data_IF_079666859997
#
_entry.id   IF_079666859997
#
_cell.length_a   1.000
_cell.length_b   1.000
_cell.length_c   1.000
_cell.angle_alpha   90.00
_cell.angle_beta   90.00
_cell.angle_gamma   90.00
#
_symmetry.space_group_name_H-M   'P 1'
#
loop_
_entity.id
_entity.type
_entity.pdbx_description
1 polymer ?
#
# COMPACT_ATOMS: atom_id res chain seq x y z
N UNK A 1 5.28 -2.08 -27.51
CA UNK A 1 5.19 -3.72 -27.42
C UNK A 1 4.37 -3.87 -26.01
N UNK A 2 3.40 -4.45 -26.13
CA UNK A 2 2.36 -4.99 -25.60
C UNK A 2 2.57 -6.34 -24.78
N UNK A 3 2.38 -6.75 -23.43
CA UNK A 3 2.75 -8.05 -23.84
C UNK A 3 1.74 -9.01 -23.39
N UNK A 4 2.21 -9.79 -24.92
CA UNK A 4 1.78 -11.18 -25.53
C UNK A 4 1.50 -12.31 -24.58
N UNK A 5 0.83 -13.55 -24.72
CA UNK A 5 1.19 -14.53 -24.32
C UNK A 5 2.39 -15.36 -24.51
N UNK A 6 2.70 -15.08 -25.73
CA UNK A 6 3.98 -15.94 -26.04
C UNK A 6 5.03 -15.23 -25.50
N UNK A 7 4.77 -13.99 -25.35
CA UNK A 7 6.62 -13.44 -24.77
C UNK A 7 6.39 -13.66 -23.27
N UNK A 8 5.58 -13.32 -22.85
CA UNK A 8 5.05 -13.58 -21.07
C UNK A 8 5.48 -15.28 -20.82
N UNK A 9 4.91 -16.50 -21.65
CA UNK A 9 4.94 -17.54 -21.61
C UNK A 9 6.91 -17.97 -22.00
N UNK A 10 7.28 -17.56 -22.82
CA UNK A 10 8.91 -17.17 -22.74
C UNK A 10 9.75 -16.88 -21.75
N UNK A 11 9.25 -15.40 -21.41
CA UNK A 11 10.17 -15.27 -20.24
C UNK A 11 9.76 -15.67 -18.84
N UNK A 12 8.59 -16.51 -18.81
CA UNK A 12 7.93 -17.62 -17.59
C UNK A 12 9.25 -18.19 -17.51
N UNK A 13 9.66 -19.39 -18.56
CA UNK A 13 10.50 -20.08 -18.83
C UNK A 13 12.15 -19.87 -18.58
N UNK A 14 12.50 -18.36 -19.17
CA UNK A 14 13.73 -18.34 -19.13
C UNK A 14 14.17 -16.92 -18.57
N UNK A 15 13.62 -16.00 -18.09
CA UNK A 15 13.96 -14.73 -16.92
C UNK A 15 13.89 -15.73 -15.64
N UNK A 16 15.57 -15.53 -15.41
CA UNK A 16 15.97 -15.79 -13.82
C UNK A 16 15.31 -14.92 -12.32
N UNK A 17 14.41 -14.03 -12.81
CA UNK A 17 13.36 -13.08 -11.66
C UNK A 17 12.25 -13.81 -12.19
N UNK A 18 11.73 -14.22 -12.76
CA UNK A 18 10.40 -15.75 -12.60
C UNK A 18 10.82 -16.71 -12.17
N UNK A 19 11.61 -17.37 -12.68
CA UNK A 19 11.80 -18.43 -11.80
C UNK A 19 12.21 -18.34 -10.22
N UNK A 20 12.74 -17.16 -10.16
CA UNK A 20 12.78 -17.46 -8.51
C UNK A 20 11.43 -17.11 -8.07
N UNK A 21 10.34 -16.18 -8.49
CA UNK A 21 9.20 -16.44 -8.19
C UNK A 21 8.69 -17.42 -7.94
N UNK A 22 8.96 -18.40 -8.96
CA UNK A 22 8.28 -19.74 -8.93
C UNK A 22 8.77 -20.42 -8.09
N UNK A 23 9.92 -20.26 -7.42
CA UNK A 23 10.64 -21.26 -6.77
C UNK A 23 10.25 -21.79 -5.64
N UNK A 24 10.18 -23.14 -5.56
CA UNK A 24 9.57 -23.77 -4.24
C UNK A 24 10.21 -23.08 -2.81
N UNK A 25 11.52 -22.89 -3.15
CA UNK A 25 12.06 -21.99 -2.06
C UNK A 25 12.37 -20.47 -1.86
N UNK A 26 11.72 -19.77 -2.43
CA UNK A 26 11.73 -18.70 -3.05
C UNK A 26 11.67 -17.51 -1.60
N UNK A 27 10.80 -17.82 -0.97
CA UNK A 27 10.86 -17.53 0.44
C UNK A 27 12.01 -17.11 1.22
N UNK A 28 12.58 -18.37 1.28
CA UNK A 28 13.92 -18.44 1.41
C UNK A 28 15.02 -18.08 1.20
N UNK A 29 15.33 -18.42 -0.58
CA UNK A 29 16.22 -17.56 -1.11
C UNK A 29 15.91 -16.30 -1.09
N UNK A 30 15.09 -15.57 -0.98
CA UNK A 30 15.16 -14.04 -1.52
C UNK A 30 15.38 -13.34 0.28
N UNK A 31 14.80 -13.86 1.36
CA UNK A 31 15.04 -13.16 2.19
C UNK A 31 16.61 -13.87 2.92
N UNK A 32 16.89 -14.69 2.45
CA UNK A 32 18.48 -15.23 2.35
C UNK A 32 19.29 -13.74 1.69
N UNK A 33 19.41 -13.59 0.60
CA UNK A 33 19.82 -13.11 -0.75
C UNK A 33 20.19 -11.49 -0.11
N UNK A 34 18.54 -10.78 -0.04
CA UNK A 34 18.11 -9.67 0.29
C UNK A 34 18.81 -9.17 2.06
N UNK A 35 18.79 -10.10 2.87
CA UNK A 35 19.64 -9.75 4.20
C UNK A 35 20.94 -9.97 3.81
N UNK A 36 21.23 -10.62 3.06
CA UNK A 36 23.27 -10.92 2.63
C UNK A 36 23.62 -9.75 1.82
N UNK A 37 23.17 -9.61 1.08
CA UNK A 37 23.61 -8.31 0.09
C UNK A 37 22.64 -6.72 0.06
N UNK A 38 22.04 -6.87 0.23
CA UNK A 38 21.11 -5.64 0.85
C UNK A 38 21.22 -4.67 1.69
N UNK A 39 20.80 -5.62 2.62
CA UNK A 39 20.52 -5.13 4.30
C UNK A 39 22.16 -4.90 5.28
N UNK A 40 22.96 -5.85 4.25
CA UNK A 40 24.23 -5.31 4.82
C UNK A 40 24.87 -4.58 3.72
N UNK A 41 24.12 -3.85 2.52
CA UNK A 41 24.79 -3.32 1.51
C UNK A 41 26.28 -3.90 0.89
N UNK A 42 26.49 -4.96 0.92
CA UNK A 42 27.63 -5.53 0.41
C UNK A 42 27.98 -6.30 -0.68
N UNK A 43 28.18 -6.05 -2.07
CA UNK A 43 28.09 -6.21 -3.43
C UNK A 43 29.21 -7.94 -3.52
N UNK A 44 30.30 -8.11 -2.95
CA UNK A 44 31.08 -9.39 -3.06
C UNK A 44 30.73 -9.92 -1.69
N UNK A 45 30.75 -11.23 -1.84
CA UNK A 45 30.93 -11.99 -0.56
C UNK A 45 31.43 -13.14 -0.72
N UNK A 46 32.68 -14.01 -0.36
CA UNK A 46 33.57 -14.96 -0.55
C UNK A 46 32.68 -16.32 -0.28
N UNK A 47 33.02 -17.26 -0.92
CA UNK A 47 32.26 -18.49 -1.24
C UNK A 47 32.30 -19.33 0.67
N UNK A 48 33.18 -19.04 0.87
CA UNK A 48 33.40 -19.76 2.04
C UNK A 48 32.33 -18.55 3.33
N UNK A 49 32.63 -17.33 3.56
CA UNK A 49 31.24 -16.60 4.29
C UNK A 49 30.00 -16.72 3.96
N UNK A 50 29.65 -17.19 2.91
CA UNK A 50 28.69 -17.05 2.14
C UNK A 50 27.93 -18.21 2.68
N UNK A 51 28.32 -19.86 2.36
CA UNK A 51 28.23 -20.95 2.78
C UNK A 51 28.05 -21.11 4.28
N UNK A 52 29.05 -20.24 5.01
CA UNK A 52 28.31 -20.09 6.19
C UNK A 52 27.34 -19.18 6.73
N UNK A 53 27.02 -18.54 6.78
CA UNK A 53 26.02 -17.38 5.85
C UNK A 53 24.30 -17.69 5.96
N UNK A 54 24.68 -18.89 4.93
CA UNK A 54 23.52 -19.71 4.52
C UNK A 54 22.77 -20.76 5.63
N UNK A 55 24.32 -21.70 6.20
CA UNK A 55 23.82 -22.64 7.12
C UNK A 55 23.37 -22.34 8.23
N UNK A 56 23.90 -21.19 9.00
CA UNK A 56 23.28 -20.51 9.68
C UNK A 56 21.92 -19.75 9.54
N UNK A 57 21.51 -19.75 8.54
CA UNK A 57 20.18 -18.91 8.48
C UNK A 57 18.99 -20.13 8.28
N UNK A 58 19.33 -21.18 7.19
CA UNK A 58 18.80 -22.52 7.42
C UNK A 58 18.97 -23.22 8.91
N UNK A 59 19.76 -23.30 9.66
CA UNK A 59 19.64 -23.27 11.01
C UNK A 59 18.36 -22.92 11.70
N UNK A 60 18.46 -21.49 11.63
CA UNK A 60 17.47 -20.46 12.35
C UNK A 60 16.06 -20.62 11.84
N UNK A 61 15.94 -21.18 10.08
CA UNK A 61 14.61 -21.62 9.93
C UNK A 61 14.00 -22.80 10.57
N UNK A 62 14.86 -23.81 10.18
CA UNK A 62 14.77 -25.03 11.13
C UNK A 62 14.45 -24.89 12.47
N UNK A 63 15.02 -24.00 13.03
CA UNK A 63 14.24 -23.99 14.60
C UNK A 63 12.68 -23.26 14.70
N UNK A 64 12.71 -22.18 13.76
CA UNK A 64 11.71 -21.83 13.84
C UNK A 64 10.21 -22.43 13.29
N UNK A 65 10.75 -23.07 11.74
CA UNK A 65 9.56 -23.75 11.44
C UNK A 65 9.18 -25.16 11.87
N UNK A 66 9.83 -25.69 12.87
CA UNK A 66 9.60 -26.87 13.71
C UNK A 66 10.36 -28.04 12.76
N UNK A 67 10.97 -28.09 11.86
CA UNK A 67 11.66 -29.33 11.08
C UNK A 67 12.88 -29.05 10.21
N UNK A 68 12.83 -29.81 9.25
CA UNK A 68 13.85 -29.69 8.51
C UNK A 68 13.58 -29.35 6.80
N UNK A 69 12.85 -28.33 6.47
CA UNK A 69 11.98 -27.73 5.41
C UNK A 69 13.44 -27.66 4.15
N UNK A 70 14.52 -27.81 4.38
CA UNK A 70 15.63 -27.35 3.21
C UNK A 70 16.78 -28.50 3.64
N UNK A 71 16.67 -29.70 3.19
CA UNK A 71 17.40 -30.53 3.27
C UNK A 71 18.72 -30.92 3.22
N UNK A 72 18.79 -29.72 1.57
CA UNK A 72 20.33 -29.92 0.91
C UNK A 72 21.04 -29.02 1.35
N UNK A 73 22.49 -28.90 1.34
CA UNK A 73 23.77 -28.38 1.87
C UNK A 73 23.44 -26.39 1.29
N UNK A 74 24.07 -25.57 1.88
CA UNK A 74 24.21 -24.48 1.56
C UNK A 74 24.81 -24.14 0.56
N UNK A 75 26.09 -25.12 0.29
CA UNK A 75 26.87 -25.35 -1.14
C UNK A 75 26.14 -25.79 -2.04
N UNK A 76 25.27 -26.94 -2.17
CA UNK A 76 24.78 -27.58 -3.20
C UNK A 76 23.56 -26.51 -3.26
N UNK A 77 23.05 -25.79 -2.59
CA UNK A 77 21.98 -24.53 -2.81
C UNK A 77 22.63 -23.67 -3.67
N UNK A 78 23.58 -22.75 -2.96
CA UNK A 78 24.66 -21.81 -4.04
C UNK A 78 25.47 -22.34 -5.27
N UNK A 79 25.54 -23.30 -5.21
CA UNK A 79 25.67 -24.33 -6.67
C UNK A 79 24.40 -24.23 -7.76
N UNK A 80 23.48 -24.22 -7.47
CA UNK A 80 21.97 -24.28 -7.67
C UNK A 80 21.71 -22.97 -8.06
N UNK A 81 21.62 -22.05 -7.50
CA UNK A 81 21.30 -20.64 -7.64
C UNK A 81 22.04 -19.86 -8.89
N UNK A 82 23.90 -20.17 -8.96
CA UNK A 82 24.74 -19.42 -10.08
C UNK A 82 24.27 -20.68 -11.55
N UNK A 83 23.76 -21.78 -11.46
CA UNK A 83 23.10 -22.76 -12.40
C UNK A 83 22.65 -21.39 -13.58
N UNK A 84 22.84 -21.38 -14.66
CA UNK A 84 22.29 -20.83 -16.21
C UNK A 84 20.23 -21.30 -16.10
N UNK A 85 20.06 -22.84 -15.35
CA UNK A 85 19.08 -22.84 -14.63
C UNK A 85 18.10 -21.92 -13.96
N UNK A 86 19.05 -21.49 -12.78
CA UNK A 86 18.43 -20.44 -12.19
C UNK A 86 18.56 -18.97 -12.70
N UNK A 87 20.10 -18.62 -12.24
CA UNK A 87 20.84 -17.36 -12.53
C UNK A 87 20.66 -16.23 -11.91
N UNK A 88 20.67 -16.78 -10.35
CA UNK A 88 20.47 -15.95 -9.61
C UNK A 88 21.45 -15.04 -9.28
N UNK A 89 22.55 -15.91 -9.00
CA UNK A 89 23.96 -15.57 -8.27
C UNK A 89 24.75 -15.95 -9.44
N UNK A 90 25.98 -14.75 -9.37
CA UNK A 90 27.48 -14.96 -10.30
C UNK A 90 28.44 -15.40 -9.07
N UNK A 91 29.30 -16.21 -9.95
CA UNK A 91 30.21 -16.94 -9.10
C UNK A 91 31.54 -16.42 -10.04
N UNK A 92 32.40 -15.82 -9.60
CA UNK A 92 33.40 -15.16 -10.20
C UNK A 92 34.86 -15.49 -9.51
N UNK A 93 36.19 -15.00 -9.88
CA UNK A 93 37.26 -14.48 -8.95
C UNK A 93 37.74 -13.09 -9.59
N UNK A 94 37.71 -12.44 -8.33
CA UNK A 94 38.66 -11.31 -8.37
C UNK A 94 39.90 -11.26 -8.61
N UNK A 95 40.32 -9.95 -8.83
CA UNK A 95 41.82 -9.98 -9.36
C UNK A 95 42.67 -10.22 -8.15
N UNK A 96 43.36 -10.62 -8.39
CA UNK A 96 44.44 -11.35 -7.07
C UNK A 96 44.19 -11.90 -6.22
N UNK A 97 42.83 -12.84 -6.15
CA UNK A 97 42.69 -13.52 -5.28
C UNK A 97 42.10 -14.98 -5.77
N UNK A 98 42.94 -16.07 -4.97
CA UNK A 98 42.22 -18.02 -5.42
C UNK A 98 41.02 -18.00 -4.92
N UNK A 99 40.33 -17.09 -4.18
CA UNK A 99 38.82 -17.32 -3.11
C UNK A 99 37.83 -17.24 -4.59
N UNK A 100 36.77 -17.91 -4.87
CA UNK A 100 35.75 -17.59 -5.22
C UNK A 100 34.46 -16.60 -4.78
N UNK A 101 34.30 -15.99 -5.60
CA UNK A 101 33.29 -14.62 -5.00
C UNK A 101 31.94 -14.90 -5.16
N UNK A 102 30.73 -13.94 -5.04
CA UNK A 102 29.54 -14.26 -4.94
C UNK A 102 28.88 -12.81 -5.35
N UNK A 103 27.92 -12.50 -6.23
CA UNK A 103 27.42 -11.38 -6.55
C UNK A 103 25.62 -11.79 -6.78
N UNK A 104 25.07 -10.91 -6.57
CA UNK A 104 23.78 -10.78 -7.27
C UNK A 104 23.68 -10.16 -8.59
N UNK A 105 22.67 -11.04 -9.42
CA UNK A 105 22.61 -10.74 -10.80
C UNK A 105 21.58 -9.60 -10.60
N UNK A 106 21.71 -8.56 -11.90
CA UNK A 106 20.80 -7.76 -11.81
C UNK A 106 19.49 -7.91 -12.17
N UNK A 107 19.03 -9.57 -12.87
CA UNK A 107 17.39 -10.00 -12.62
C UNK A 107 16.52 -10.92 -11.43
N UNK A 108 18.33 -10.55 -10.24
CA UNK A 108 18.05 -11.19 -9.30
C UNK A 108 17.50 -9.89 -8.11
N UNK A 109 18.40 -9.37 -8.35
CA UNK A 109 17.82 -7.58 -7.92
C UNK A 109 16.62 -7.37 -7.89
N UNK A 110 16.22 -6.95 -9.45
CA UNK A 110 14.88 -6.74 -10.08
C UNK A 110 13.75 -7.85 -8.92
N UNK A 111 13.97 -8.89 -8.98
CA UNK A 111 12.90 -9.92 -8.32
C UNK A 111 12.84 -9.21 -6.81
N UNK A 112 13.96 -9.26 -6.07
CA UNK A 112 13.93 -8.72 -4.95
C UNK A 112 13.50 -7.21 -4.81
N UNK A 113 13.83 -6.19 -5.44
CA UNK A 113 12.97 -5.33 -5.10
C UNK A 113 11.57 -5.45 -5.75
N UNK A 114 11.39 -5.80 -6.76
CA UNK A 114 9.86 -5.97 -6.48
C UNK A 114 9.00 -6.89 -5.59
N UNK A 115 10.08 -8.26 -4.50
CA UNK A 115 8.76 -8.57 -3.59
C UNK A 115 9.44 -7.26 -2.27
N UNK A 116 9.98 -6.24 -2.05
CA UNK A 116 10.41 -5.39 -1.11
C UNK A 116 8.98 -4.58 -1.18
N UNK A 117 8.59 -4.31 -2.76
CA UNK A 117 7.14 -3.67 -3.47
C UNK A 117 6.08 -4.26 -2.97
N UNK A 118 5.98 -5.67 -2.55
CA UNK A 118 5.41 -6.24 -2.17
C UNK A 118 4.95 -5.88 -0.63
N UNK A 119 5.44 -5.57 0.22
CA UNK A 119 5.50 -5.33 1.29
C UNK A 119 5.04 -3.84 1.72
N UNK A 120 4.70 -3.31 0.57
CA UNK A 120 4.00 -1.92 0.38
C UNK A 120 5.51 -0.72 0.70
N UNK A 121 5.89 -0.54 -0.52
CA UNK A 121 6.63 0.60 -0.77
C UNK A 121 5.77 1.74 0.29
N UNK A 122 6.20 2.59 0.97
CA UNK A 122 5.81 3.88 1.40
C UNK A 122 5.73 4.59 0.32
N UNK A 123 4.33 5.26 0.36
CA UNK A 123 3.69 5.35 -1.06
C UNK A 123 4.06 7.01 -1.11
N UNK A 124 5.00 7.27 -2.09
CA UNK A 124 5.40 8.12 -2.73
C UNK A 124 4.46 9.21 -3.20
N UNK A 125 3.59 9.51 -2.10
CA UNK A 125 2.10 11.08 -2.42
C UNK A 125 2.17 10.78 -4.51
N UNK A 126 1.12 10.97 -4.12
CA UNK A 126 0.65 10.89 -6.22
C UNK A 126 0.96 12.71 -6.63
N UNK A 127 0.88 13.35 -5.77
CA UNK A 127 1.19 14.64 -5.79
C UNK A 127 2.84 14.84 -6.13
N UNK A 128 3.44 13.98 -5.35
CA UNK A 128 4.90 14.25 -5.81
C UNK A 128 5.19 13.76 -7.19
N UNK A 129 4.74 12.68 -7.51
CA UNK A 129 4.91 11.87 -9.06
C UNK A 129 4.12 12.81 -9.50
N UNK A 130 3.40 13.55 -9.91
CA UNK A 130 2.97 14.23 -11.04
C UNK A 130 3.52 15.21 -11.27
N UNK A 131 3.88 15.77 -9.74
CA UNK A 131 5.10 17.59 -9.74
C UNK A 131 5.69 16.58 -10.87
N UNK A 132 6.75 15.66 -10.21
CA UNK A 132 7.72 14.77 -10.90
C UNK A 132 7.20 14.63 -12.79
N UNK A 133 6.58 14.37 -12.96
CA UNK A 133 5.87 14.39 -14.34
C UNK A 133 5.86 15.87 -14.83
N UNK A 134 5.36 16.92 -14.58
CA UNK A 134 5.53 17.72 -14.78
C UNK A 134 6.67 18.57 -14.89
N UNK A 135 7.97 18.61 -14.30
CA UNK A 135 8.83 19.31 -14.22
C UNK A 135 9.82 18.06 -15.02
N UNK A 136 9.72 16.46 -15.25
CA UNK A 136 10.50 15.67 -16.70
C UNK A 136 9.57 16.38 -18.03
N UNK A 137 8.76 17.04 -17.94
CA UNK A 137 8.19 17.11 -18.98
C UNK A 137 8.45 18.44 -19.49
N UNK A 138 8.83 19.66 -18.38
CA UNK A 138 9.03 20.92 -18.40
C UNK A 138 10.78 20.88 -18.82
N UNK A 139 11.52 19.56 -18.16
CA UNK A 139 12.86 19.53 -18.68
C UNK A 139 12.84 19.13 -20.03
N UNK A 140 12.00 18.30 -20.68
CA UNK A 140 12.15 18.05 -21.83
C UNK A 140 12.12 19.25 -22.93
N UNK A 141 10.89 19.67 -22.71
CA UNK A 141 10.48 21.13 -23.45
C UNK A 141 11.17 22.25 -23.76
N UNK A 142 11.66 22.52 -22.03
CA UNK A 142 12.64 23.88 -22.32
C UNK A 142 14.16 23.65 -21.98
N UNK A 143 14.23 22.30 -22.23
CA UNK A 143 15.79 21.77 -22.22
C UNK A 143 15.88 21.86 -24.10
N UNK A 144 14.40 22.30 -24.76
CA UNK A 144 15.40 22.78 -26.76
C UNK A 144 14.59 23.92 -26.75
N UNK A 145 13.87 24.93 -26.08
CA UNK A 145 13.34 26.07 -27.23
C UNK A 145 13.97 27.11 -26.39
N UNK A 146 13.63 28.16 -26.71
CA UNK A 146 14.23 29.88 -26.56
C UNK A 146 12.64 30.69 -26.95
N UNK A 147 12.28 30.46 -25.55
CA UNK A 147 11.72 31.91 -25.51
C UNK A 147 11.17 33.23 -24.09
N UNK A 148 11.40 34.20 -24.04
CA UNK A 148 11.94 34.76 -23.19
C UNK A 148 11.02 35.55 -21.97
N UNK A 149 9.38 35.57 -22.15
CA UNK A 149 8.79 36.80 -21.17
C UNK A 149 7.88 36.08 -20.14
N UNK A 150 7.50 34.82 -20.50
CA UNK A 150 7.10 33.96 -18.62
C UNK A 150 7.80 34.00 -17.96
N UNK A 151 9.34 33.93 -17.65
CA UNK A 151 10.01 33.35 -16.86
C UNK A 151 10.21 34.11 -15.71
N UNK A 152 9.74 35.78 -15.86
CA UNK A 152 10.36 36.52 -14.80
C UNK A 152 10.52 36.78 -13.34
N UNK A 153 9.32 35.90 -12.71
CA UNK A 153 8.79 35.78 -11.61
C UNK A 153 9.46 34.40 -10.72
N UNK A 154 9.32 33.75 -11.33
CA UNK A 154 10.47 32.61 -11.24
C UNK A 154 11.50 32.95 -11.26
N UNK A 155 12.34 33.53 -12.19
CA UNK A 155 13.64 34.05 -12.15
C UNK A 155 14.51 34.72 -11.10
N UNK A 156 13.63 35.39 -10.49
CA UNK A 156 14.07 35.84 -8.81
C UNK A 156 14.89 35.36 -8.06
N UNK A 157 14.46 33.95 -8.05
CA UNK A 157 15.36 33.21 -7.22
C UNK A 157 16.46 32.47 -7.88
N UNK A 158 15.97 31.97 -9.28
CA UNK A 158 16.99 31.35 -10.02
C UNK A 158 18.18 32.55 -10.75
N UNK A 159 17.89 33.90 -10.26
CA UNK A 159 18.61 34.62 -11.09
C UNK A 159 20.41 34.27 -10.50
N UNK A 160 20.04 34.53 -9.07
CA UNK A 160 21.16 33.52 -8.25
C UNK A 160 22.51 32.83 -8.74
N UNK A 161 21.58 31.76 -8.72
CA UNK A 161 22.30 30.51 -9.18
C UNK A 161 22.61 30.71 -10.91
N UNK A 162 21.72 31.44 -11.24
CA UNK A 162 21.51 31.46 -12.90
C UNK A 162 22.87 32.69 -13.05
N UNK A 163 22.99 33.74 -12.24
CA UNK A 163 24.20 34.26 -12.21
C UNK A 163 25.53 33.85 -12.70
N UNK A 164 25.89 32.72 -11.49
CA UNK A 164 26.73 31.81 -11.60
C UNK A 164 27.35 30.99 -13.04
N UNK A 165 25.75 30.40 -13.87
CA UNK A 165 25.43 29.73 -15.10
C UNK A 165 25.90 31.10 -16.06
N UNK A 166 24.94 31.87 -15.97
CA UNK A 166 25.21 33.22 -17.02
C UNK A 166 26.75 33.77 -17.43
N UNK A 167 27.65 33.86 -16.58
CA UNK A 167 29.15 33.46 -16.36
C UNK A 167 30.07 32.31 -16.81
N UNK A 168 29.06 30.88 -16.81
CA UNK A 168 29.84 29.99 -18.05
C UNK A 168 29.15 30.04 -19.29
N UNK A 169 27.46 30.68 -19.83
CA UNK A 169 27.60 30.98 -21.13
C UNK A 169 27.96 32.18 -21.51
N UNK A 170 28.42 32.86 -20.46
CA UNK A 170 29.13 34.18 -21.58
C UNK A 170 30.54 33.99 -21.73
N UNK A 171 31.25 32.53 -21.72
CA UNK A 171 32.41 32.30 -21.76
C UNK A 171 31.91 30.87 -23.07
N UNK A 172 30.92 30.86 -23.71
CA UNK A 172 30.50 30.18 -24.61
C UNK A 172 30.37 28.32 -24.27
N UNK A 173 30.15 28.34 -22.81
CA UNK A 173 29.98 26.91 -22.38
C UNK A 173 28.52 26.16 -22.51
N UNK A 174 27.55 26.35 -23.20
CA UNK A 174 26.40 25.62 -22.69
C UNK A 174 26.64 24.49 -24.05
N UNK A 175 26.64 22.71 -22.97
CA UNK A 175 25.51 22.32 -23.30
C UNK A 175 24.33 21.95 -23.17
N UNK A 176 23.11 22.03 -24.47
CA UNK A 176 22.02 21.67 -24.02
C UNK A 176 21.76 20.20 -23.47
N UNK A 177 20.39 19.55 -23.57
CA UNK A 177 20.33 18.11 -23.10
C UNK A 177 20.93 17.32 -24.78
N UNK A 178 21.99 16.00 -24.18
CA UNK A 178 22.15 15.33 -25.05
C UNK A 178 21.03 14.66 -25.50
N UNK A 179 21.13 14.04 -26.75
CA UNK A 179 19.81 13.15 -27.31
C UNK A 179 19.45 12.06 -26.45
N UNK A 180 20.62 11.54 -25.86
CA UNK A 180 20.75 10.41 -24.68
C UNK A 180 19.51 10.76 -23.30
N UNK A 181 19.83 12.22 -22.78
CA UNK A 181 19.65 12.91 -21.94
C UNK A 181 18.21 13.02 -21.84
N UNK A 182 18.12 13.71 -23.39
CA UNK A 182 16.56 14.22 -23.13
C UNK A 182 15.64 12.63 -23.62
N UNK A 183 16.12 11.70 -24.06
CA UNK A 183 15.68 10.11 -24.35
C UNK A 183 15.47 9.57 -22.52
N UNK A 184 16.21 9.74 -21.77
CA UNK A 184 16.64 9.22 -20.69
C UNK A 184 15.07 9.50 -19.53
N UNK A 185 15.28 11.19 -19.79
CA UNK A 185 14.34 11.75 -18.98
C UNK A 185 12.69 11.89 -19.61
N UNK A 186 12.76 11.80 -20.74
CA UNK A 186 11.29 11.35 -21.53
C UNK A 186 10.46 9.61 -21.32
N UNK A 187 11.37 8.61 -21.19
CA UNK A 187 11.28 7.41 -20.59
C UNK A 187 11.19 7.39 -18.94
N UNK A 188 11.56 8.35 -18.47
CA UNK A 188 11.10 8.44 -16.70
C UNK A 188 9.75 8.78 -16.88
N UNK A 189 9.33 9.95 -17.68
CA UNK A 189 7.89 10.73 -17.44
C UNK A 189 6.85 9.69 -17.91
N UNK A 190 7.42 8.15 -18.85
CA UNK A 190 6.66 7.59 -19.16
C UNK A 190 6.43 6.49 -18.41
N UNK A 191 7.35 6.25 -17.40
CA UNK A 191 7.46 5.14 -16.30
C UNK A 191 6.09 6.13 -15.33
N UNK A 192 6.71 6.85 -14.67
CA UNK A 192 5.92 8.03 -13.99
C UNK A 192 4.69 8.00 -14.01
N UNK A 193 4.41 8.52 -15.70
CA UNK A 193 3.04 8.67 -15.79
C UNK A 193 2.44 7.60 -15.56
N UNK A 194 2.64 5.92 -16.05
CA UNK A 194 2.11 4.69 -15.65
C UNK A 194 2.04 4.68 -14.40
N UNK A 195 2.32 4.34 -13.64
CA UNK A 195 2.89 4.14 -12.38
C UNK A 195 1.80 5.17 -11.56
N UNK A 196 1.39 6.24 -11.68
CA UNK A 196 0.64 7.33 -10.88
C UNK A 196 -0.98 6.37 -11.20
N UNK A 197 -1.04 5.59 -12.63
CA UNK A 197 -2.41 4.90 -12.91
C UNK A 197 -2.77 3.76 -11.48
N UNK A 198 -1.61 3.05 -11.79
CA UNK A 198 -1.29 2.40 -10.37
C UNK A 198 -1.46 2.90 -8.91
N UNK A 199 -1.37 4.56 -8.53
CA UNK A 199 -1.53 4.42 -7.31
C UNK A 199 -3.03 5.07 -6.97
N UNK A 200 -3.98 5.58 -8.06
CA UNK A 200 -5.14 5.29 -7.98
C UNK A 200 -6.00 4.10 -7.69
N UNK A 201 -5.19 2.93 -8.23
CA UNK A 201 -5.74 1.90 -7.57
C UNK A 201 -5.63 1.18 -6.78
N UNK A 202 -4.39 1.31 -5.97
CA UNK A 202 -4.17 1.52 -4.59
C UNK A 202 -4.73 2.29 -3.48
N UNK A 203 -5.12 3.71 -3.66
CA UNK A 203 -5.83 4.66 -2.85
C UNK A 203 -7.11 3.67 -2.95
N UNK A 204 -7.50 3.39 -3.98
CA UNK A 204 -8.96 2.76 -4.32
C UNK A 204 -9.35 1.38 -3.15
N UNK A 205 -7.96 0.60 -3.12
CA UNK A 205 -8.11 -0.81 -2.67
C UNK A 205 -8.06 -0.08 -0.93
N UNK A 206 -7.06 0.60 -0.30
CA UNK A 206 -7.23 0.59 0.92
C UNK A 206 -8.37 1.36 1.29
N UNK A 207 -9.55 2.40 0.27
CA UNK A 207 -10.78 2.59 1.03
C UNK A 207 -11.85 1.17 1.09
N UNK A 208 -11.51 0.48 0.20
CA UNK A 208 -12.06 -1.17 0.13
C UNK A 208 -11.92 -1.70 1.11
N UNK A 209 -10.34 -1.91 1.64
CA UNK A 209 -9.94 -2.49 2.57
C UNK A 209 -10.40 -1.74 4.39
N UNK A 210 -10.53 -0.50 4.38
CA UNK A 210 -11.32 0.48 5.30
C UNK A 210 -12.84 0.06 5.51
N UNK A 211 -13.72 0.08 4.46
CA UNK A 211 -15.23 -0.19 4.50
C UNK A 211 -15.31 -1.76 5.16
N UNK A 212 -14.58 -3.02 4.48
CA UNK A 212 -14.61 -4.29 4.74
C UNK A 212 -13.93 -4.61 6.06
N UNK A 213 -13.15 -3.50 6.84
CA UNK A 213 -12.84 -2.95 8.72
C UNK A 213 -13.83 -2.88 9.38
N UNK A 214 -14.57 -1.80 9.00
CA UNK A 214 -15.64 -1.06 9.47
C UNK A 214 -16.67 -2.31 9.45
N UNK A 215 -17.09 -2.93 8.47
CA UNK A 215 -18.29 -3.67 8.43
C UNK A 215 -17.89 -4.96 9.74
N UNK A 216 -16.84 -5.52 9.71
CA UNK A 216 -16.25 -6.34 10.58
C UNK A 216 -16.29 -5.93 11.32
N UNK A 217 -15.96 -4.90 12.45
CA UNK A 217 -16.25 -4.21 13.47
C UNK A 217 -17.78 -3.70 13.61
N UNK A 218 -18.62 -3.59 13.09
CA UNK A 218 -20.03 -3.15 13.33
C UNK A 218 -20.68 -4.17 13.34
N UNK A 219 -20.25 -5.67 12.97
CA UNK A 219 -20.76 -6.98 13.19
C UNK A 219 -20.37 -7.41 14.45
N UNK A 220 -19.11 -7.19 14.75
CA UNK A 220 -18.40 -7.59 16.04
C UNK A 220 -18.73 -6.83 17.46
N UNK A 221 -19.38 -5.36 17.17
CA UNK A 221 -19.98 -4.55 18.23
C UNK A 221 -21.14 -4.62 18.97
N UNK A 222 -20.66 -5.25 20.24
CA UNK A 222 -21.90 -5.04 21.63
C UNK A 222 -21.64 -3.96 22.39
N UNK A 223 -21.13 -2.69 22.29
CA UNK A 223 -21.02 -1.98 23.30
C UNK A 223 -21.90 -0.36 22.38
N UNK A 224 -21.60 0.93 23.26
CA UNK A 224 -22.35 1.68 22.56
C UNK A 224 -22.65 2.79 21.00
N UNK A 225 -23.29 3.11 21.28
CA UNK A 225 -23.41 3.24 19.59
C UNK A 225 -22.44 4.89 19.36
N UNK A 226 -22.34 5.33 20.16
CA UNK A 226 -21.60 6.68 20.02
C UNK A 226 -20.45 6.72 20.29
N UNK A 227 -19.34 5.13 21.08
CA UNK A 227 -18.02 5.13 20.57
C UNK A 227 -17.82 4.65 19.70
N UNK A 228 -18.84 3.18 18.71
CA UNK A 228 -18.64 2.76 17.85
C UNK A 228 -18.77 3.51 16.55
N UNK A 229 -19.67 4.88 16.24
CA UNK A 229 -19.64 6.17 15.57
C UNK A 229 -18.16 6.92 15.60
N UNK A 230 -17.85 7.41 16.71
CA UNK A 230 -16.82 8.42 17.44
C UNK A 230 -15.84 7.32 16.29
N UNK A 231 -15.56 6.11 16.76
CA UNK A 231 -14.33 5.31 16.41
C UNK A 231 -14.39 4.64 14.67
N UNK A 232 -15.65 5.02 13.53
CA UNK A 232 -15.71 5.10 12.70
C UNK A 232 -15.39 6.57 11.61
N UNK A 233 -15.65 7.52 12.41
CA UNK A 233 -15.51 8.49 12.20
C UNK A 233 -13.85 8.85 11.95
N UNK A 234 -13.61 8.61 13.13
CA UNK A 234 -12.31 9.36 13.21
C UNK A 234 -11.31 8.40 12.63
N UNK A 235 -11.45 6.84 11.92
CA UNK A 235 -10.52 6.27 11.23
C UNK A 235 -11.13 7.08 9.30
N UNK A 236 -12.20 7.13 9.45
CA UNK A 236 -12.58 7.54 8.07
C UNK A 236 -11.84 8.78 7.78
N UNK A 237 -11.51 9.82 8.94
CA UNK A 237 -10.97 11.31 9.13
C UNK A 237 -9.63 10.73 8.88
N UNK A 238 -9.03 9.69 9.25
CA UNK A 238 -7.79 9.07 9.44
C UNK A 238 -7.02 8.86 8.23
N UNK A 239 -8.17 8.36 7.21
CA UNK A 239 -7.55 7.66 5.59
C UNK A 239 -7.61 9.09 4.67
N UNK A 240 -8.68 9.85 5.37
CA UNK A 240 -9.06 10.84 4.31
C UNK A 240 -8.14 12.34 4.79
N UNK A 241 -7.13 12.00 5.84
CA UNK A 241 -6.11 13.28 6.18
C UNK A 241 -4.51 12.27 6.50
N UNK A 242 -5.16 10.86 5.69
CA UNK A 242 -3.76 9.87 5.75
C UNK A 242 -2.97 10.84 4.53
N UNK A 243 -1.56 10.40 5.01
CA UNK A 243 -0.43 11.12 3.26
C UNK A 243 -0.95 10.60 2.05
N UNK A 244 -1.28 9.83 1.75
CA UNK A 244 -2.42 8.94 0.64
C UNK A 244 -3.30 9.60 0.00
N UNK A 245 -4.21 10.05 1.17
CA UNK A 245 -5.25 10.69 0.86
C UNK A 245 -5.30 12.17 0.57
N UNK A 246 -4.38 12.94 1.67
CA UNK A 246 -4.12 14.07 1.25
C UNK A 246 -3.58 14.66 -0.28
N UNK A 247 -2.31 13.85 -0.31
CA UNK A 247 -1.36 13.54 -1.86
C UNK A 247 -2.84 13.50 -2.76
N UNK A 248 -3.79 12.57 -2.83
CA UNK A 248 -4.59 12.28 -3.71
C UNK A 248 -5.62 13.40 -3.91
N UNK A 249 -5.99 14.31 -2.82
CA UNK A 249 -6.27 15.17 -3.01
C UNK A 249 -5.47 16.18 -3.85
N UNK A 250 -4.33 16.52 -3.21
CA UNK A 250 -3.75 18.18 -3.89
C UNK A 250 -3.44 17.69 -5.14
N UNK A 251 -3.30 16.35 -5.67
CA UNK A 251 -3.33 15.67 -7.20
C UNK A 251 -4.42 16.15 -8.14
N UNK A 252 -6.12 15.72 -7.29
CA UNK A 252 -6.87 15.83 -8.14
C UNK A 252 -7.53 17.49 -8.49
N UNK A 253 -6.68 18.64 -7.29
CA UNK A 253 -7.24 18.91 -7.60
C UNK A 253 -6.55 20.37 -8.34
N UNK A 254 -5.09 19.54 -8.06
CA UNK A 254 -3.84 20.13 -9.45
C UNK A 254 -4.37 19.85 -10.94
N UNK A 255 -4.47 18.54 -10.82
CA UNK A 255 -5.37 18.68 -12.45
C UNK A 255 -6.45 18.93 -12.96
N UNK A 256 -7.65 18.91 -11.94
CA UNK A 256 -8.86 19.58 -11.77
C UNK A 256 -8.76 21.35 -12.52
N UNK A 257 -7.30 21.88 -12.23
CA UNK A 257 -6.98 23.31 -12.37
C UNK A 257 -6.94 23.52 -13.60
N UNK A 258 -7.82 24.48 -14.19
CA UNK A 258 -7.41 24.83 -15.74
C UNK A 258 -6.16 25.09 -16.18
N UNK A 259 -5.30 25.83 -15.88
CA UNK A 259 -4.18 26.18 -16.34
C UNK A 259 -2.80 25.07 -16.19
N UNK A 260 -2.92 24.32 -15.20
CA UNK A 260 -2.22 23.12 -15.06
C UNK A 260 -2.60 22.00 -16.31
N UNK A 261 -3.69 21.82 -16.31
CA UNK A 261 -4.61 20.97 -17.80
C UNK A 261 -3.66 21.96 -19.21
N UNK A 262 -3.82 23.19 -19.42
CA UNK A 262 -3.13 23.59 -20.49
C UNK A 262 -1.76 23.93 -20.31
N UNK A 263 -0.99 23.88 -19.35
CA UNK A 263 0.24 23.86 -19.62
C UNK A 263 0.63 22.53 -19.84
N UNK A 264 0.05 21.10 -19.21
CA UNK A 264 0.30 19.85 -19.82
C UNK A 264 0.02 19.44 -21.26
N UNK A 265 -0.92 20.05 -21.54
CA UNK A 265 -1.86 19.70 -23.04
C UNK A 265 -0.64 20.71 -24.34
N UNK A 266 0.22 21.58 -23.59
CA UNK A 266 0.67 22.17 -23.92
C UNK A 266 2.62 21.86 -24.20
N UNK A 267 2.81 21.35 -22.99
CA UNK A 267 3.89 20.31 -22.90
C UNK A 267 4.05 19.09 -23.57
N UNK A 268 2.81 18.72 -23.57
CA UNK A 268 2.79 17.40 -24.61
C UNK A 268 3.04 17.36 -25.67
N UNK A 269 2.02 18.30 -26.51
CA UNK A 269 2.53 19.13 -27.93
C UNK A 269 3.55 19.10 -28.58
N UNK A 270 4.14 19.66 -28.14
CA UNK A 270 5.72 20.45 -27.87
C UNK A 270 6.67 19.20 -27.53
N UNK A 271 6.54 18.61 -26.68
CA UNK A 271 7.23 17.00 -27.11
C UNK A 271 7.27 16.09 -28.17
N UNK A 272 5.76 16.05 -28.74
CA UNK A 272 5.36 15.44 -29.41
C UNK A 272 6.14 15.82 -30.78
N UNK A 273 6.58 16.82 -31.03
CA UNK A 273 7.30 17.71 -31.98
C UNK A 273 8.68 17.65 -31.72
N UNK A 274 9.20 17.11 -30.79
CA UNK A 274 10.88 16.99 -30.74
C UNK A 274 11.28 15.43 -31.37
N UNK A 275 12.11 15.55 -32.51
CA UNK A 275 12.45 14.49 -33.49
C UNK A 275 12.75 13.56 -33.00
N UNK A 276 13.57 13.88 -31.86
CA UNK A 276 15.12 13.40 -31.69
C UNK A 276 14.31 11.90 -30.70
N UNK A 277 12.94 12.18 -29.98
CA UNK A 277 12.24 11.05 -29.18
C UNK A 277 11.35 9.83 -30.02
N UNK A 278 11.64 10.20 -31.16
CA UNK A 278 11.08 9.27 -32.03
C UNK A 278 10.41 7.88 -32.18
N UNK A 279 10.93 7.06 -31.69
CA UNK A 279 10.48 5.16 -31.45
C UNK A 279 9.78 5.58 -29.90
N UNK A 280 10.39 7.01 -28.96
CA UNK A 280 9.46 6.69 -27.91
C UNK A 280 8.17 7.26 -27.60
N UNK A 281 7.73 8.43 -28.94
CA UNK A 281 6.23 8.87 -29.43
C UNK A 281 5.49 7.72 -30.15
N UNK A 282 5.40 6.30 -30.35
CA UNK A 282 4.73 5.12 -31.34
C UNK A 282 3.49 5.22 -30.31
N UNK A 283 3.40 5.38 -28.62
CA UNK A 283 3.13 5.13 -28.05
C UNK A 283 1.88 6.07 -27.94
N UNK A 284 0.47 6.33 -28.50
CA UNK A 284 -0.21 7.48 -29.01
C UNK A 284 -0.80 7.94 -27.49
N UNK A 285 -1.10 6.69 -26.74
CA UNK A 285 -2.11 6.86 -25.59
C UNK A 285 -0.78 7.62 -24.70
N UNK A 286 0.07 8.10 -24.15
CA UNK A 286 1.06 8.97 -23.73
C UNK A 286 0.28 10.23 -24.22
N UNK A 287 0.03 10.78 -25.45
CA UNK A 287 -0.24 12.00 -25.66
C UNK A 287 -1.29 12.61 -25.06
N UNK A 288 -2.60 11.55 -24.60
CA UNK A 288 -3.78 11.78 -24.06
C UNK A 288 -3.55 11.24 -22.25
N UNK A 289 -2.62 11.18 -21.69
CA UNK A 289 -2.12 10.47 -20.43
C UNK A 289 -3.48 11.10 -19.30
N UNK A 290 -3.36 12.32 -19.41
CA UNK A 290 -4.18 12.90 -18.66
C UNK A 290 -5.55 13.10 -19.40
N UNK A 291 -6.10 12.69 -19.94
CA UNK A 291 -7.63 12.20 -19.51
C UNK A 291 -7.49 11.01 -18.92
N UNK A 292 -6.78 10.09 -19.47
CA UNK A 292 -6.66 8.40 -18.35
C UNK A 292 -6.40 8.82 -17.16
N UNK A 293 -5.98 9.85 -16.41
CA UNK A 293 -5.99 10.59 -15.14
C UNK A 293 -7.08 10.82 -14.73
N UNK A 294 -7.61 11.87 -15.45
CA UNK A 294 -8.70 12.30 -15.17
C UNK A 294 -9.88 11.28 -15.21
N UNK A 295 -9.73 10.75 -16.22
CA UNK A 295 -10.84 9.15 -15.95
C UNK A 295 -10.70 8.14 -14.56
N UNK A 296 -9.58 8.10 -14.06
CA UNK A 296 -9.17 6.81 -13.05
C UNK A 296 -9.15 7.65 -11.88
N UNK A 297 -9.24 8.94 -11.76
CA UNK A 297 -9.36 9.69 -10.50
C UNK A 297 -10.71 9.81 -10.37
N UNK A 298 -11.77 10.33 -11.32
CA UNK A 298 -13.29 10.43 -11.36
C UNK A 298 -13.49 8.93 -11.27
N UNK A 299 -13.11 8.23 -11.17
CA UNK A 299 -13.94 6.70 -11.05
C UNK A 299 -13.14 6.75 -9.86
N UNK A 300 -12.20 6.35 -9.04
CA UNK A 300 -11.85 6.41 -7.66
C UNK A 300 -12.82 7.38 -7.04
N UNK A 301 -12.53 8.69 -7.61
CA UNK A 301 -13.60 10.03 -6.26
C UNK A 301 -15.56 8.88 -6.12
N UNK A 302 -15.60 8.41 -7.26
CA UNK A 302 -17.27 7.68 -7.32
C UNK A 302 -17.27 6.97 -6.12
N UNK A 303 -16.35 5.56 -6.64
CA UNK A 303 -15.84 4.46 -5.65
C UNK A 303 -15.63 5.23 -4.30
N UNK A 304 -15.02 5.89 -3.75
CA UNK A 304 -15.21 6.72 -2.49
C UNK A 304 -15.98 6.77 -1.88
N UNK A 305 -17.06 7.81 -2.93
CA UNK A 305 -17.99 8.65 -2.50
C UNK A 305 -19.41 7.17 -2.17
N UNK A 306 -19.52 6.18 -2.84
CA UNK A 306 -19.99 5.13 -3.05
C UNK A 306 -20.31 4.46 -1.49
N UNK A 307 -18.71 4.16 -1.60
CA UNK A 307 -18.47 3.55 0.12
C UNK A 307 -18.92 4.17 1.16
N UNK A 308 -18.26 5.91 1.23
CA UNK A 308 -19.04 6.10 2.30
C UNK A 308 -20.43 6.83 2.19
N UNK A 309 -21.10 6.63 1.17
CA UNK A 309 -23.11 6.43 1.04
C UNK A 309 -23.00 5.16 1.86
N UNK A 310 -22.67 4.11 1.41
CA UNK A 310 -23.20 2.75 1.96
C UNK A 310 -23.03 2.38 3.06
N UNK A 311 -21.22 3.00 4.18
CA UNK A 311 -21.43 3.06 4.93
C UNK A 311 -22.48 3.61 6.37
N UNK A 312 -22.82 5.02 5.98
CA UNK A 312 -23.64 5.93 6.22
C UNK A 312 -24.78 5.32 6.27
N UNK A 313 -25.61 4.50 5.06
CA UNK A 313 -26.64 4.43 4.66
C UNK A 313 -26.89 2.63 5.83
N UNK A 314 -25.77 1.82 6.21
CA UNK A 314 -25.76 0.60 6.96
C UNK A 314 -25.86 1.09 8.06
N UNK A 315 -24.83 2.34 9.23
CA UNK A 315 -25.13 2.71 10.06
C UNK A 315 -26.50 3.19 10.51
N UNK A 316 -26.89 3.56 9.68
CA UNK A 316 -28.51 4.75 9.76
C UNK A 316 -29.32 2.85 9.88
N UNK A 317 -28.91 2.24 9.23
CA UNK A 317 -29.95 1.13 9.14
C UNK A 317 -30.41 0.04 10.24
N UNK A 318 -28.73 -0.28 10.53
CA UNK A 318 -28.39 -1.03 11.89
C UNK A 318 -29.38 0.00 13.54
N UNK A 319 -29.31 1.20 13.31
CA UNK A 319 -29.75 2.40 14.03
C UNK A 319 -31.49 2.00 14.34
N UNK A 320 -31.59 2.11 13.12
CA UNK A 320 -33.26 1.57 12.88
C UNK A 320 -33.61 0.22 13.09
N UNK A 321 -33.22 -0.73 13.40
CA UNK A 321 -33.53 -2.13 13.84
C UNK A 321 -33.45 -2.15 15.28
N UNK A 322 -31.86 -1.39 16.19
CA UNK A 322 -31.64 -1.48 17.08
C UNK A 322 -32.99 -0.49 17.93
N UNK A 323 -33.60 0.60 17.19
CA UNK A 323 -34.40 1.50 18.13
C UNK A 323 -36.19 1.32 17.84
N UNK A 324 -36.44 -0.11 16.91
CA UNK A 324 -37.31 -1.09 16.63
C UNK A 324 -37.13 -1.62 17.40
N UNK A 325 -36.23 -2.44 18.03
CA UNK A 325 -36.27 -3.55 18.89
C UNK A 325 -36.48 -3.17 20.42
N UNK A 326 -36.02 -1.93 20.55
CA UNK A 326 -36.43 -1.12 21.53
C UNK A 326 -38.00 -1.04 21.74
N UNK A 327 -38.33 -0.44 20.80
CA UNK A 327 -39.86 0.30 20.76
C UNK A 327 -40.43 -1.31 21.04
N UNK A 328 -40.38 -2.22 20.50
CA UNK A 328 -40.62 -3.68 20.61
C UNK A 328 -41.31 -4.00 21.92
N UNK A 329 -39.56 -4.22 22.39
CA UNK A 329 -39.39 -4.43 24.21
C UNK A 329 -40.45 -3.56 24.83
N UNK A 330 -40.35 -2.19 24.98
CA UNK A 330 -41.19 -1.28 25.44
C UNK A 330 -42.97 -1.55 24.87
N UNK A 331 -43.06 -2.07 24.14
CA UNK A 331 -44.40 -2.40 23.83
C UNK A 331 -45.00 -3.94 24.61
N UNK A 332 -44.03 -4.93 24.46
CA UNK A 332 -44.09 -6.15 24.91
C UNK A 332 -44.48 -5.39 26.04
N UNK A 333 -43.52 -4.86 27.20
CA UNK A 333 -43.67 -4.95 28.86
C UNK A 333 -45.11 -4.07 28.79
N UNK A 334 -45.56 -3.11 28.17
CA UNK A 334 -46.87 -2.19 28.39
C UNK A 334 -47.56 -3.20 27.98
N UNK A 335 -47.98 -4.18 27.39
CA UNK A 335 -48.68 -5.00 26.88
C UNK A 335 -48.62 -5.75 28.06
N UNK A 336 -47.48 -6.35 28.91
CA UNK A 336 -47.69 -7.53 30.09
C UNK A 336 -48.58 -6.57 31.13
N UNK A 337 -47.99 -5.42 31.21
CA UNK A 337 -48.47 -4.33 32.48
C UNK A 337 -50.01 -4.30 32.44
N UNK A 338 -50.63 -3.92 30.92
CA UNK A 338 -52.22 -3.70 30.77
C UNK A 338 -52.71 -5.03 31.46
N UNK A 339 -52.66 -6.01 30.98
CA UNK A 339 -52.83 -7.60 31.28
C UNK A 339 -52.85 -7.77 32.85
N UNK A 340 -52.00 -7.48 33.35
CA UNK A 340 -51.95 -7.66 34.70
C UNK A 340 -52.98 -5.82 35.70
N UNK A 341 -53.26 -5.22 35.19
CA UNK A 341 -53.93 -4.21 35.46
C UNK A 341 -55.34 -4.50 36.55
N UNK A 342 -55.72 -5.55 36.00
CA UNK A 342 -57.01 -5.74 36.75
C UNK A 342 -57.18 -6.65 37.67
N UNK A 343 -55.76 -7.46 37.62
CA UNK A 343 -55.61 -8.19 38.30
C UNK A 343 -53.98 -8.19 39.13
N UNK A 344 -53.60 -7.13 40.09
CA UNK A 344 -52.55 -6.76 40.25
C UNK A 344 -51.82 -7.99 41.18
N UNK A 345 -50.68 -8.38 40.85
CA UNK A 345 -50.19 -9.67 41.22
C UNK A 345 -49.88 -9.83 42.87
N UNK A 346 -50.40 -10.49 43.86
CA UNK A 346 -50.71 -10.42 45.44
C UNK A 346 -49.28 -10.18 45.81
N UNK A 347 -48.29 -10.65 45.09
CA UNK A 347 -46.76 -11.27 45.80
C UNK A 347 -45.92 -10.08 45.69
N UNK A 348 -45.07 -9.73 46.83
CA UNK A 348 -44.38 -8.72 46.63
C UNK A 348 -43.04 -8.94 45.73
N UNK A 349 -42.89 -10.34 45.57
CA UNK A 349 -41.76 -10.58 44.02
C UNK A 349 -42.26 -10.71 42.64
N UNK A 350 -43.20 -10.18 42.35
CA UNK A 350 -43.88 -10.48 41.15
C UNK A 350 -43.06 -9.84 39.93
N UNK A 351 -42.29 -8.92 40.32
CA UNK A 351 -41.44 -8.84 38.86
C UNK A 351 -39.90 -8.44 40.17
N UNK A 352 -38.57 -8.91 39.43
CA UNK A 352 -37.18 -8.54 39.74
C UNK A 352 -36.49 -8.14 38.42
N UNK A 353 -35.95 -6.88 39.38
CA UNK A 353 -35.16 -6.05 38.26
C UNK A 353 -34.27 -6.32 38.71
N UNK A 354 -32.73 -6.22 38.23
CA UNK A 354 -31.65 -6.36 38.62
C UNK A 354 -30.47 -4.86 38.68
N UNK A 355 -30.80 -5.09 40.38
CA UNK A 355 -30.70 -3.16 40.51
C UNK A 355 -31.86 -2.21 41.21
N UNK A 356 -31.48 -2.03 42.22
CA UNK A 356 -32.63 -0.96 43.05
C UNK A 356 -31.80 0.61 43.40
N UNK A 357 -30.79 0.47 42.70
CA UNK A 357 -29.75 2.10 42.29
C UNK A 357 -28.60 1.94 41.47
N UNK A 358 -28.10 2.49 41.27
CA UNK A 358 -27.13 3.42 39.81
C UNK A 358 -25.94 3.06 41.37
N UNK A 359 -25.13 2.43 41.25
CA UNK A 359 -23.79 2.38 41.79
C UNK A 359 -22.83 3.68 41.39
N UNK A 360 -22.92 4.33 42.26
CA UNK A 360 -22.09 5.95 42.49
C UNK A 360 -20.70 5.81 42.48
N UNK A 361 -19.89 5.52 41.96
CA UNK A 361 -18.33 4.81 42.05
C UNK A 361 -17.99 6.02 42.31
N UNK A 362 -17.08 7.14 43.27
CA UNK A 362 -16.18 7.82 43.09
C UNK A 362 -15.20 7.80 42.91
N UNK A 363 -13.86 8.51 42.11
CA UNK A 363 -12.75 8.43 41.65
C UNK A 363 -11.52 7.86 42.42
N UNK A 364 -12.08 8.45 44.13
CA UNK A 364 -11.14 7.81 45.09
C UNK A 364 -11.71 6.39 45.67
N UNK A 365 -12.41 5.83 45.08
CA UNK A 365 -12.83 4.35 45.73
C UNK A 365 -11.97 3.61 45.03
N UNK A 366 -11.77 3.77 43.99
CA UNK A 366 -10.49 2.46 43.28
C UNK A 366 -9.84 2.28 43.92
N UNK A 367 -9.46 1.05 44.34
CA UNK A 367 -8.06 0.98 45.19
C UNK A 367 -7.01 0.76 43.77
N UNK A 368 -5.40 1.58 44.36
CA UNK A 368 -4.68 1.46 43.61
C UNK A 368 -4.12 0.49 43.09
N UNK A 369 -4.86 -0.91 42.76
CA UNK A 369 -4.17 -1.71 42.31
C UNK A 369 -5.45 -3.29 42.41
N UNK A 370 -5.97 -3.28 41.22
CA UNK A 370 -7.12 -4.82 40.85
C UNK A 370 -5.92 -5.76 40.40
N UNK A 371 -5.93 -6.70 40.85
CA UNK A 371 -5.65 -7.85 40.10
C UNK A 371 -6.57 -7.87 39.31
N UNK A 372 -5.79 -9.13 38.16
CA UNK A 372 -6.45 -9.35 36.97
C UNK A 372 -7.74 -10.55 37.31
N UNK A 373 -8.92 -10.69 37.17
CA UNK A 373 -9.53 -12.12 37.30
C UNK A 373 -9.51 -13.04 36.32
N UNK A 374 -9.67 -14.00 36.95
CA UNK A 374 -9.45 -15.51 36.44
C UNK A 374 -10.98 -16.37 36.85
N UNK A 375 -11.04 -16.24 35.55
CA UNK A 375 -12.45 -16.98 35.53
C UNK A 375 -12.17 -18.60 35.82
N UNK A 376 -13.19 -19.40 36.59
CA UNK A 376 -12.94 -20.99 36.44
C UNK A 376 -13.44 -21.58 35.57
N UNK A 377 -13.05 -22.46 35.12
CA UNK A 377 -13.52 -23.17 33.60
C UNK A 377 -14.91 -24.01 33.63
N UNK A 378 -15.35 -23.96 35.35
CA UNK A 378 -16.52 -25.36 35.28
C UNK A 378 -17.88 -24.65 35.31
N UNK A 379 -18.38 -23.67 34.70
CA UNK A 379 -19.57 -23.09 34.55
C UNK A 379 -20.23 -23.59 33.13
N UNK A 380 -19.32 -24.34 32.12
CA UNK A 380 -19.85 -24.51 31.03
C UNK A 380 -20.64 -25.64 30.65
N UNK A 381 -20.85 -26.66 31.20
CA UNK A 381 -21.08 -28.46 30.92
C UNK A 381 -21.84 -28.62 31.66
N UNK A 382 -23.49 -27.79 31.45
CA UNK A 382 -24.47 -29.00 31.76
C UNK A 382 -25.54 -28.75 30.28
N UNK A 383 -25.47 -29.87 29.47
CA UNK A 383 -26.75 -30.31 28.76
C UNK A 383 -27.76 -31.21 29.24
N UNK A 384 -28.88 -31.16 29.02
CA UNK A 384 -30.33 -31.63 29.44
C UNK A 384 -30.41 -32.97 28.52
N UNK A 385 -30.43 -33.87 29.69
CA UNK A 385 -30.81 -35.60 28.91
C UNK A 385 -32.40 -35.84 28.74
N UNK A 386 -32.97 -35.56 28.01
CA UNK A 386 -34.29 -36.43 27.67
C UNK A 386 -34.05 -37.87 28.24
N UNK A 387 -35.22 -38.25 28.83
CA UNK A 387 -35.87 -39.90 28.54
C UNK A 387 -37.28 -39.83 29.57
N UNK A 388 -38.02 -40.15 28.66
CA UNK A 388 -39.42 -40.60 28.57
C UNK A 388 -39.47 -41.94 29.56
N UNK A 389 -40.70 -41.88 30.33
CA UNK A 389 -41.64 -42.92 30.58
C UNK A 389 -42.77 -42.94 31.56
N UNK A 390 -43.56 -42.85 31.42
CA UNK A 390 -44.84 -43.83 30.49
C UNK A 390 -46.04 -43.19 30.29
#
# INVERSE_FOLDING_TARGET
MALDFDTLAHHRKNHPAWRLFMADNAAMVASFLDRTFRENNVRQVSETDLILALDDYQRTLAERLEGDPFPRTAAEYLTEWTSDSRGWLRKFYPQGSDTPHYDLTPEAEKALSWMEQLSGSGFLGTEGRLNLCFDLLRQVVHGTEENRELRMKALKKQKKEVEAEIERLKKGEFTGLTDRELRERFQQFRQTARDLLGDFRAVERNFMDLDRSIREEITLWDGEKSDLLRRILDRHDEITDSDEGMSFRAFWDFIMHPASRDELEALLDKAWNIRELGDLLEDRRLRRVHFDWIFAGEQTQRRVAQLSSQLRRYLDDKAFWENRRIMDLLRSIEHKAVGHAEEPPSDAAFMEISGSRCDITLPMDYPLFMPPWRCPWTALCRKPVRKSWT
#
